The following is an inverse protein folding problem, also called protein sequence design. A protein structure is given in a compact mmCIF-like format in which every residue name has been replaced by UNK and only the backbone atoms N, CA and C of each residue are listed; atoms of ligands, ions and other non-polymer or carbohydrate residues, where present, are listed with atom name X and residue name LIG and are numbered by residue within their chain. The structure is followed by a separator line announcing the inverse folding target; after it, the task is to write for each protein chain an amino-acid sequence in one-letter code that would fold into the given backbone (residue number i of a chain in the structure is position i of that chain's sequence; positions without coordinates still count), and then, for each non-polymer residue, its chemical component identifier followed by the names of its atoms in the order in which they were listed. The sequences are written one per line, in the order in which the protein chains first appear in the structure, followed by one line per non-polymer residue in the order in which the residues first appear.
data_IF_689800886328
#
_entry.id   IF_689800886328
#
_cell.length_a   1.000
_cell.length_b   1.000
_cell.length_c   1.000
_cell.angle_alpha   90.00
_cell.angle_beta   90.00
_cell.angle_gamma   90.00
#
_symmetry.space_group_name_H-M   'P 1'
#
loop_
_entity.id
_entity.type
_entity.pdbx_description
1 polymer ?
#
# COMPACT_ATOMS: atom_id res chain seq x y z
N UNK A 1 8.93 -8.24 2.65
CA UNK A 1 8.49 -9.06 3.43
C UNK A 1 9.33 -10.24 2.73
N UNK A 2 10.59 -10.66 3.05
CA UNK A 2 11.42 -11.59 2.08
C UNK A 2 11.35 -12.75 2.32
N UNK A 3 10.49 -13.91 2.03
CA UNK A 3 10.13 -15.20 2.54
C UNK A 3 11.16 -16.55 1.59
N UNK A 4 12.21 -16.03 0.71
CA UNK A 4 13.10 -16.78 0.15
C UNK A 4 14.44 -16.05 0.32
N UNK A 5 15.77 -16.65 -0.39
CA UNK A 5 16.93 -16.16 -0.88
C UNK A 5 16.66 -15.78 -2.17
N UNK A 6 15.40 -15.94 -2.99
CA UNK A 6 15.30 -15.78 -3.96
C UNK A 6 14.66 -14.00 -4.50
N UNK A 7 14.25 -13.46 -3.29
CA UNK A 7 13.80 -12.06 -3.42
C UNK A 7 12.38 -11.90 -4.40
N UNK A 8 11.34 -12.92 -4.13
CA UNK A 8 10.33 -13.42 -4.40
C UNK A 8 9.14 -12.27 -3.05
N UNK A 9 8.73 -11.42 -3.95
CA UNK A 9 7.49 -10.56 -3.43
C UNK A 9 6.52 -12.19 -3.76
N UNK A 10 6.22 -12.65 -2.32
CA UNK A 10 5.05 -13.39 -2.22
C UNK A 10 3.92 -11.94 -1.99
N UNK A 11 2.99 -12.33 -2.22
CA UNK A 11 1.57 -11.32 -2.09
C UNK A 11 1.64 -11.77 -0.40
N UNK A 12 1.88 -11.18 0.85
CA UNK A 12 1.90 -11.21 2.14
C UNK A 12 0.65 -10.99 2.29
N UNK A 13 -0.38 -11.46 2.56
CA UNK A 13 -1.35 -12.02 2.88
C UNK A 13 -2.66 -10.70 2.80
N UNK A 14 -2.09 -9.23 2.02
CA UNK A 14 -3.04 -8.06 1.84
C UNK A 14 -3.98 -7.88 0.25
N UNK A 15 -2.84 -8.61 -0.60
CA UNK A 15 -3.70 -8.52 -1.99
C UNK A 15 -4.45 -9.40 -1.94
N UNK A 16 -4.80 -10.55 -1.00
CA UNK A 16 -5.83 -11.48 -1.12
C UNK A 16 -7.27 -10.63 -0.29
N UNK A 17 -7.01 -9.61 0.10
CA UNK A 17 -8.26 -8.48 0.71
C UNK A 17 -8.56 -7.36 -0.37
N UNK A 18 -7.57 -6.96 -1.07
CA UNK A 18 -7.76 -6.27 -1.93
C UNK A 18 -7.94 -6.88 -3.87
N UNK A 19 -8.58 -7.81 -3.32
CA UNK A 19 -9.14 -8.09 -5.08
C UNK A 19 -10.40 -7.73 -5.09
N UNK A 20 -10.88 -7.69 -3.88
CA UNK A 20 -12.75 -7.30 -4.22
C UNK A 20 -12.62 -5.98 -4.39
N UNK A 21 -13.63 -5.79 -5.60
CA UNK A 21 -13.31 -4.24 -6.03
C UNK A 21 -13.69 -3.17 -5.70
N UNK A 22 -13.82 -2.82 -4.15
CA UNK A 22 -13.68 -1.63 -3.34
C UNK A 22 -13.15 -1.64 -1.86
N UNK A 23 -11.84 -1.61 -1.95
CA UNK A 23 -11.23 -1.18 -0.54
C UNK A 23 -11.65 0.13 0.14
N UNK A 24 -12.48 -0.20 1.02
CA UNK A 24 -13.16 1.07 1.75
C UNK A 24 -12.33 1.16 2.98
N UNK A 25 -12.41 1.95 4.08
CA UNK A 25 -11.69 2.57 5.09
C UNK A 25 -12.03 1.86 6.15
N UNK A 26 -13.47 0.70 6.40
CA UNK A 26 -13.44 0.26 7.02
C UNK A 26 -12.93 -1.22 6.82
N UNK A 27 -13.24 -1.77 5.53
CA UNK A 27 -11.99 -2.96 5.15
C UNK A 27 -10.26 -2.98 5.53
N UNK A 28 -10.08 -1.66 5.36
CA UNK A 28 -8.37 -1.43 5.81
C UNK A 28 -8.16 -1.36 6.82
N UNK A 29 -9.44 -1.00 7.94
CA UNK A 29 -9.24 -1.02 9.49
C UNK A 29 -9.13 -2.61 9.77
N UNK A 30 -9.96 -3.14 9.17
CA UNK A 30 -10.10 -4.46 9.71
C UNK A 30 -8.71 -5.14 9.54
N UNK A 31 -8.49 -5.52 8.43
CA UNK A 31 -7.74 -5.76 7.96
C UNK A 31 -6.17 -5.66 8.94
N UNK A 32 -6.11 -4.56 9.37
CA UNK A 32 -4.94 -4.04 10.44
C UNK A 32 -5.11 -4.59 12.10
N UNK A 33 -6.69 -4.66 12.16
CA UNK A 33 -7.20 -5.46 13.31
C UNK A 33 -6.54 -6.73 13.58
N UNK A 34 -6.73 -7.72 11.72
CA UNK A 34 -6.29 -8.93 11.55
C UNK A 34 -4.79 -8.87 12.11
N UNK A 35 -3.90 -7.96 11.54
CA UNK A 35 -2.26 -8.18 11.43
C UNK A 35 -2.51 -8.57 13.49
N UNK A 36 -2.86 -7.20 14.05
CA UNK A 36 -2.38 -6.73 15.51
C UNK A 36 -3.15 -8.09 16.31
N UNK A 37 -4.30 -8.86 15.95
CA UNK A 37 -4.65 -9.83 16.56
C UNK A 37 -3.50 -11.48 16.16
N UNK A 38 -2.77 -11.67 15.01
CA UNK A 38 -1.77 -12.10 14.78
C UNK A 38 -0.27 -12.05 15.04
N UNK A 39 -0.07 -10.63 14.82
CA UNK A 39 0.97 -10.34 15.49
C UNK A 39 1.22 -9.11 16.33
N UNK A 40 1.22 -9.08 17.56
CA UNK A 40 0.56 -8.06 18.31
C UNK A 40 1.98 -7.03 18.49
N UNK A 41 3.16 -7.47 17.87
CA UNK A 41 4.14 -6.68 18.05
C UNK A 41 4.75 -5.77 16.61
N UNK A 42 3.22 -5.80 16.14
CA UNK A 42 4.07 -5.17 14.42
C UNK A 42 4.25 -3.50 14.64
N UNK A 43 5.25 -3.58 14.50
CA UNK A 43 5.92 -2.55 14.84
C UNK A 43 6.90 -2.02 13.57
N UNK A 44 6.64 -2.43 12.21
CA UNK A 44 7.35 -1.91 11.54
C UNK A 44 7.69 -0.80 11.38
N UNK A 45 9.50 -0.67 11.26
CA UNK A 45 10.17 1.14 10.55
C UNK A 45 9.43 0.98 9.73
N UNK A 46 8.59 1.18 8.93
CA UNK A 46 8.08 1.45 7.51
C UNK A 46 7.21 0.49 6.54
N UNK A 47 5.95 1.83 6.98
CA UNK A 47 5.31 1.08 5.32
C UNK A 47 4.46 1.53 4.33
N UNK A 48 4.77 0.94 3.27
CA UNK A 48 4.35 1.14 2.11
C UNK A 48 3.01 0.75 1.23
N UNK A 49 2.50 1.72 0.32
CA UNK A 49 0.87 1.47 0.53
C UNK A 49 0.42 2.45 -0.79
N UNK A 50 -0.27 1.97 -1.57
CA UNK A 50 -0.35 2.78 -2.72
C UNK A 50 -1.77 3.83 -2.60
N UNK A 51 -2.53 3.56 -1.33
CA UNK A 51 -3.40 4.06 -1.39
C UNK A 51 -3.60 5.04 -0.34
N UNK A 52 -3.44 5.96 -0.58
CA UNK A 52 -3.10 7.49 0.63
C UNK A 52 -3.51 7.78 1.66
N UNK A 53 -4.99 7.70 2.21
CA UNK A 53 -5.44 7.66 3.06
C UNK A 53 -5.69 6.83 3.96
N UNK A 54 -6.68 5.86 3.58
CA UNK A 54 -7.58 4.92 4.35
C UNK A 54 -6.32 4.05 5.19
N UNK A 55 -5.39 3.77 4.25
CA UNK A 55 -4.29 3.15 4.86
C UNK A 55 -3.92 3.61 6.25
N UNK A 56 -3.14 4.91 5.85
CA UNK A 56 -2.73 5.85 6.35
C UNK A 56 -3.39 5.88 7.93
N UNK A 57 -4.55 6.27 7.49
CA UNK A 57 -5.31 7.03 9.00
C UNK A 57 -5.97 5.33 9.49
N UNK A 58 -6.22 4.34 9.13
CA UNK A 58 -6.49 2.81 9.38
C UNK A 58 -5.82 2.46 10.70
N UNK A 59 -4.19 2.72 9.74
CA UNK A 59 -3.23 2.46 11.02
C UNK A 59 -2.66 2.73 11.93
N UNK A 60 -2.87 4.41 11.71
CA UNK A 60 -2.85 5.29 13.18
C UNK A 60 -4.42 4.78 13.99
N UNK A 61 -4.58 4.35 13.88
CA UNK A 61 -6.04 3.93 14.42
C UNK A 61 -5.96 2.63 15.35
N UNK A 62 -5.36 1.82 14.51
CA UNK A 62 -4.95 0.12 15.14
C UNK A 62 -3.65 0.06 15.65
N UNK A 63 -2.47 1.19 15.51
CA UNK A 63 -1.40 1.14 15.95
C UNK A 63 -1.17 3.07 16.33
N UNK A 64 -1.95 3.48 17.35
CA UNK A 64 -1.59 5.09 17.83
C UNK A 64 -0.05 4.85 18.12
N UNK A 65 0.51 4.40 19.06
CA UNK A 65 2.31 4.60 19.37
C UNK A 65 3.18 4.41 18.72
N UNK A 66 2.91 3.78 17.65
CA UNK A 66 4.15 3.24 16.68
C UNK A 66 4.81 4.32 15.58
N UNK A 67 6.18 4.37 16.06
CA UNK A 67 7.13 5.27 15.08
C UNK A 67 7.01 5.15 14.00
N UNK A 68 6.28 4.37 13.19
CA UNK A 68 6.27 3.49 11.63
C UNK A 68 5.81 4.96 10.74
N UNK A 69 6.94 4.69 9.75
CA UNK A 69 6.98 5.82 8.64
C UNK A 69 6.10 5.19 7.73
N UNK A 70 5.25 5.78 7.39
CA UNK A 70 4.57 5.97 5.70
C UNK A 70 4.99 6.34 4.61
N UNK A 71 5.16 5.23 3.17
CA UNK A 71 5.55 5.94 2.36
C UNK A 71 4.29 5.50 1.42
N UNK A 72 4.60 6.58 0.16
CA UNK A 72 3.53 5.90 -1.27
C UNK A 72 4.95 4.97 -1.68
N UNK A 73 4.06 4.19 -2.48
CA UNK A 73 4.65 3.36 -3.56
C UNK A 73 5.26 3.91 -4.61
N UNK A 74 6.92 4.30 -4.89
CA UNK A 74 6.87 4.70 -5.87
C UNK A 74 6.64 4.27 -7.00
N UNK A 75 6.15 3.29 -7.47
CA UNK A 75 6.08 2.19 -8.48
C UNK A 75 4.57 3.09 -8.87
N UNK A 76 3.64 2.68 -8.37
CA UNK A 76 2.46 3.49 -8.27
C UNK A 76 2.08 5.04 -8.26
N UNK A 77 3.28 5.70 -7.47
CA UNK A 77 2.99 7.58 -8.61
C UNK A 77 3.53 7.71 -9.83
N UNK A 78 4.40 6.74 -10.43
CA UNK A 78 4.98 6.93 -11.04
C UNK A 78 4.24 6.18 -12.69
N UNK A 79 3.50 5.21 -12.65
CA UNK A 79 1.90 4.87 -13.15
C UNK A 79 1.13 6.04 -13.17
N UNK A 80 0.94 6.02 -12.20
CA UNK A 80 -0.37 6.92 -12.12
C UNK A 80 0.03 8.38 -12.80
N UNK A 81 1.49 8.68 -12.54
CA UNK A 81 1.88 10.40 -13.62
C UNK A 81 1.77 9.74 -14.70
N UNK A 82 2.36 8.65 -15.77
CA UNK A 82 2.47 8.26 -16.62
C UNK A 82 1.12 8.19 -17.46
N UNK A 83 -0.04 7.61 -16.40
CA UNK A 83 -1.21 7.52 -17.05
C UNK A 83 -1.97 8.91 -17.37
N UNK A 84 -1.40 9.95 -16.03
CA UNK A 84 -2.04 11.15 -16.63
C UNK A 84 -1.38 11.90 -17.36
N UNK A 85 -0.07 11.80 -18.16
CA UNK A 85 0.69 12.64 -19.23
C UNK A 85 0.02 12.02 -20.12
N UNK A 86 -0.19 10.74 -20.66
CA UNK A 86 -0.86 10.64 -22.23
C UNK A 86 -2.14 11.20 -22.28
N UNK A 87 -2.74 11.73 -20.86
CA UNK A 87 -3.90 12.00 -21.19
C UNK A 87 -4.06 13.73 -21.63
N UNK A 88 -3.24 14.26 -20.90
CA UNK A 88 -2.87 15.70 -21.16
C UNK A 88 -1.93 16.80 -21.91
N UNK A 89 -0.95 15.36 -22.45
CA UNK A 89 -0.13 15.84 -23.45
C UNK A 89 -0.50 15.02 -24.53
N UNK A 90 -0.44 15.70 -25.87
CA UNK A 90 0.04 15.33 -27.22
C UNK A 90 1.06 14.60 -27.48
N UNK A 91 0.93 13.82 -28.14
CA UNK A 91 2.44 13.04 -28.26
C UNK A 91 3.00 13.71 -29.80
N UNK A 92 4.05 14.55 -29.45
CA UNK A 92 5.01 14.80 -30.99
C UNK A 92 5.11 14.35 -31.70
N UNK A 93 4.43 13.95 -32.76
CA UNK A 93 5.58 12.84 -33.47
C UNK A 93 6.68 14.11 -34.33
N UNK A 94 7.83 13.30 -34.42
CA UNK A 94 8.97 13.78 -34.93
C UNK A 94 8.45 14.22 -36.54
N UNK A 95 8.54 15.20 -37.37
CA UNK A 95 8.82 15.18 -38.71
C UNK A 95 9.43 13.92 -39.66
#
# INVERSE_FOLDING_TARGET
MVTDKLDRGLPGGVETFAHSFCVTAANVRTLFLIIRSLLPDFAPKTIVTDEAACFCNSYRVVFPNMNTRLHYCRFHIIQSWRKKTKQLVEVRTPL
#
